data_IF_405167549164
#
_entry.id   IF_405167549164
#
_cell.length_a   1.000
_cell.length_b   1.000
_cell.length_c   1.000
_cell.angle_alpha   90.00
_cell.angle_beta   90.00
_cell.angle_gamma   90.00
#
_symmetry.space_group_name_H-M   'P 1'
#
loop_
_entity.id
_entity.type
_entity.pdbx_description
1 polymer ?
#
# COMPACT_ATOMS: atom_id res chain seq x y z
N UNK A 1 -7.32 -15.75 -12.18
CA UNK A 1 -6.75 -15.26 -11.47
C UNK A 1 -7.74 -14.58 -10.36
N UNK A 2 -7.69 -14.79 -9.03
CA UNK A 2 -8.49 -14.57 -8.03
C UNK A 2 -8.34 -13.27 -7.60
N UNK A 3 -9.71 -12.77 -7.03
CA UNK A 3 -9.55 -11.27 -6.77
C UNK A 3 -9.03 -10.71 -5.87
N UNK A 4 -8.22 -11.37 -4.90
CA UNK A 4 -7.58 -11.30 -3.74
C UNK A 4 -5.84 -10.95 -4.09
N UNK A 5 -6.13 -11.71 -5.55
CA UNK A 5 -4.68 -11.44 -6.27
C UNK A 5 -4.55 -9.55 -7.04
N UNK A 6 -5.71 -10.24 -7.89
CA UNK A 6 -5.57 -8.66 -8.18
C UNK A 6 -5.97 -7.47 -7.36
N UNK A 7 -6.44 -7.34 -5.98
CA UNK A 7 -6.18 -6.49 -5.39
C UNK A 7 -4.93 -6.35 -4.50
N UNK A 8 -4.00 -7.48 -4.55
CA UNK A 8 -2.93 -7.38 -3.93
C UNK A 8 -1.99 -6.45 -4.95
N UNK A 9 -2.00 -7.10 -6.53
CA UNK A 9 -1.12 -6.80 -7.66
C UNK A 9 -1.30 -5.44 -7.82
N UNK A 10 -2.85 -4.69 -7.65
CA UNK A 10 -3.43 -3.52 -7.50
C UNK A 10 -2.18 -2.64 -6.71
N UNK A 11 -2.34 -2.81 -5.17
CA UNK A 11 -1.96 -2.05 -4.00
C UNK A 11 -0.20 -2.27 -4.06
N UNK A 12 0.28 -3.36 -4.91
CA UNK A 12 1.60 -3.41 -4.96
C UNK A 12 2.34 -2.59 -6.05
N UNK A 13 1.68 -2.26 -7.37
CA UNK A 13 1.95 -1.97 -8.14
C UNK A 13 2.01 -0.12 -7.54
N UNK A 14 0.77 0.25 -6.95
CA UNK A 14 0.95 1.80 -6.76
C UNK A 14 1.68 2.16 -5.75
N UNK A 15 2.30 1.19 -4.70
CA UNK A 15 3.39 1.27 -3.50
C UNK A 15 4.69 1.63 -4.61
N UNK A 16 4.77 0.51 -5.69
CA UNK A 16 6.48 0.37 -6.23
C UNK A 16 6.42 2.07 -6.46
N UNK A 17 5.17 1.93 -7.47
CA UNK A 17 5.35 3.44 -8.20
C UNK A 17 5.52 4.46 -7.42
N UNK A 18 5.01 4.58 -5.83
CA UNK A 18 5.30 5.57 -5.10
C UNK A 18 6.80 5.47 -4.24
N UNK A 19 7.31 4.41 -4.38
CA UNK A 19 9.00 4.15 -3.82
C UNK A 19 9.98 4.90 -4.74
N UNK A 20 8.80 4.97 -6.35
CA UNK A 20 10.16 5.03 -7.31
C UNK A 20 10.00 6.91 -7.80
N UNK A 21 8.91 7.58 -7.26
CA UNK A 21 8.64 8.47 -7.69
C UNK A 21 8.57 9.45 -6.41
N UNK A 22 8.92 9.17 -5.16
CA UNK A 22 8.76 9.92 -4.01
C UNK A 22 8.98 11.44 -4.08
N UNK A 23 10.06 11.72 -4.68
CA UNK A 23 10.95 12.98 -4.87
C UNK A 23 10.48 13.70 -6.00
N UNK A 24 10.09 13.10 -6.88
CA UNK A 24 9.61 14.10 -8.25
C UNK A 24 7.96 14.25 -8.58
N UNK A 25 7.38 14.02 -7.07
CA UNK A 25 5.50 14.36 -7.06
C UNK A 25 5.29 15.20 -6.22
N UNK A 26 4.04 15.72 -6.41
CA UNK A 26 3.52 16.41 -5.53
C UNK A 26 3.52 15.97 -3.93
N UNK A 27 3.20 16.32 -3.28
CA UNK A 27 2.68 15.48 -2.13
C UNK A 27 1.61 15.16 -1.71
N UNK A 28 0.20 15.93 -2.25
CA UNK A 28 -1.24 15.93 -2.50
C UNK A 28 -1.14 14.38 -3.42
N UNK A 29 -0.81 14.74 -4.56
CA UNK A 29 -0.28 13.73 -5.28
C UNK A 29 -0.23 12.27 -4.76
N UNK A 30 0.95 12.16 -3.96
CA UNK A 30 1.40 11.05 -3.25
C UNK A 30 0.05 10.54 -2.19
N UNK A 31 -0.26 11.73 -1.46
CA UNK A 31 -1.26 11.28 -0.43
C UNK A 31 -2.49 10.58 -1.21
N UNK A 32 -2.85 11.07 -2.30
CA UNK A 32 -3.84 10.47 -3.17
C UNK A 32 -3.88 9.09 -3.12
N UNK A 33 -2.67 8.69 -3.72
CA UNK A 33 -2.14 7.67 -3.96
C UNK A 33 -2.04 6.49 -3.05
N UNK A 34 -2.02 7.07 -1.62
CA UNK A 34 -2.01 6.18 -0.78
C UNK A 34 -3.51 6.03 -0.27
N UNK A 35 -4.12 7.08 -0.02
CA UNK A 35 -5.42 6.62 -0.02
C UNK A 35 -6.06 5.79 -0.34
N UNK A 36 -5.86 5.73 -2.24
CA UNK A 36 -6.19 4.90 -3.06
C UNK A 36 -5.99 3.40 -2.43
N UNK A 37 -4.64 3.14 -2.38
CA UNK A 37 -4.03 1.95 -1.70
C UNK A 37 -4.99 1.43 -0.55
N UNK A 38 -5.42 2.79 0.63
CA UNK A 38 -6.08 2.03 1.62
C UNK A 38 -7.28 1.77 1.21
N UNK A 39 -7.85 2.40 0.03
CA UNK A 39 -9.21 1.99 -0.28
C UNK A 39 -9.30 0.83 -0.85
N UNK A 40 -8.50 0.44 -1.68
CA UNK A 40 -8.74 -1.32 -2.00
C UNK A 40 -8.14 -2.15 -0.91
N UNK A 41 -7.86 -1.89 -0.27
CA UNK A 41 -7.53 -2.84 0.69
C UNK A 41 -8.07 -2.86 2.01
N UNK A 42 -9.75 -1.50 1.85
CA UNK A 42 -10.89 -1.93 2.72
C UNK A 42 -11.56 -2.67 2.09
N UNK A 43 -11.84 -2.54 0.87
CA UNK A 43 -12.79 -2.85 0.05
C UNK A 43 -12.23 -4.70 -0.21
N UNK A 44 -10.72 -5.15 -0.19
CA UNK A 44 -10.59 -6.40 -0.22
C UNK A 44 -10.77 -7.13 1.31
N UNK A 45 -10.43 -6.27 2.33
CA UNK A 45 -11.30 -7.29 3.63
C UNK A 45 -12.73 -7.33 3.89
N UNK A 46 -13.79 -6.38 2.98
CA UNK A 46 -15.27 -6.79 3.12
C UNK A 46 -15.34 -8.13 1.96
N UNK A 47 -14.63 -8.92 1.64
CA UNK A 47 -14.82 -9.81 0.91
C UNK A 47 -15.55 -10.98 2.11
N UNK A 48 -16.30 -11.68 1.50
CA UNK A 48 -16.85 -13.12 2.16
C UNK A 48 -15.56 -13.71 2.92
N UNK A 49 -14.69 -13.89 1.80
CA UNK A 49 -13.22 -15.60 1.35
C UNK A 49 -12.03 -14.54 1.54
N UNK A 50 -12.03 -13.20 2.43
CA UNK A 50 -10.76 -12.46 2.46
C UNK A 50 -10.02 -13.31 3.59
N UNK A 51 -10.61 -13.40 4.84
CA UNK A 51 -10.23 -14.47 6.09
C UNK A 51 -9.42 -15.71 5.50
N UNK A 52 -9.43 -16.52 4.39
CA UNK A 52 -9.05 -17.54 4.10
C UNK A 52 -8.11 -17.52 2.54
N UNK A 53 -8.24 -16.14 2.25
CA UNK A 53 -7.31 -15.83 1.25
C UNK A 53 -5.99 -15.97 1.26
N UNK A 54 -5.07 -16.42 0.74
CA UNK A 54 -3.54 -16.88 0.26
C UNK A 54 -3.18 -15.56 0.29
N UNK A 55 -3.56 -14.33 0.29
CA UNK A 55 -3.24 -13.06 0.27
C UNK A 55 -3.51 -11.92 1.25
N UNK A 56 -4.00 -12.78 2.16
CA UNK A 56 -4.92 -11.80 3.28
C UNK A 56 -3.77 -11.07 3.91
N UNK A 57 -2.90 -12.09 4.24
CA UNK A 57 -1.33 -11.32 5.11
C UNK A 57 -1.15 -10.69 4.15
N UNK A 58 -0.46 -10.65 2.95
CA UNK A 58 0.07 -9.65 1.99
C UNK A 58 -0.78 -8.57 1.68
N UNK A 59 -1.84 -8.72 1.65
CA UNK A 59 -2.63 -7.28 1.46
C UNK A 59 -2.63 -6.50 3.16
N UNK A 60 -2.68 -7.06 4.26
CA UNK A 60 -2.86 -6.32 5.39
C UNK A 60 -1.63 -5.55 5.61
N UNK A 61 -0.16 -6.15 5.07
CA UNK A 61 1.21 -5.88 5.44
C UNK A 61 1.02 -4.64 4.24
N UNK A 62 0.73 -4.59 3.35
CA UNK A 62 0.94 -3.18 2.20
C UNK A 62 0.05 -2.03 2.52
N UNK A 63 -1.35 -2.80 3.19
CA UNK A 63 -2.23 -1.53 3.84
C UNK A 63 -1.54 -1.14 5.17
N UNK A 64 -1.02 -1.79 6.20
CA UNK A 64 -0.13 -1.12 7.19
C UNK A 64 1.01 -0.31 6.74
N UNK A 65 2.01 -0.74 6.12
CA UNK A 65 2.58 -0.17 5.30
C UNK A 65 2.26 1.27 4.45
N UNK A 66 1.18 1.28 3.98
CA UNK A 66 0.61 2.44 3.48
C UNK A 66 -0.25 3.50 4.44
N UNK A 67 -0.69 3.15 5.80
CA UNK A 67 -1.12 3.69 6.57
C UNK A 67 -0.03 4.57 7.06
N UNK A 68 0.81 4.08 7.70
CA UNK A 68 1.97 4.20 8.44
C UNK A 68 3.17 5.63 7.20
N UNK A 69 3.02 5.49 6.41
CA UNK A 69 3.78 6.32 5.19
C UNK A 69 3.13 6.93 4.69
N UNK A 70 1.43 7.22 5.17
CA UNK A 70 0.92 8.43 5.13
C UNK A 70 0.94 9.38 6.25
N UNK A 71 1.07 8.84 7.26
CA UNK A 71 1.44 9.80 8.85
C UNK A 71 2.59 9.98 8.20
N UNK A 72 3.56 10.15 8.33
CA UNK A 72 4.93 10.01 7.69
C UNK A 72 5.11 11.34 6.23
N UNK A 73 4.12 11.21 5.64
CA UNK A 73 3.78 11.96 4.38
C UNK A 73 2.94 13.55 4.92
N UNK A 74 1.93 13.43 5.71
CA UNK A 74 1.37 14.30 6.62
C UNK A 74 2.23 15.17 7.37
N UNK A 75 3.40 14.50 7.79
CA UNK A 75 4.43 14.98 8.71
C UNK A 75 5.58 16.03 7.97
N UNK A 76 5.63 15.74 6.80
CA UNK A 76 6.55 16.25 5.69
C UNK A 76 7.62 15.18 5.58
N UNK A 77 7.75 14.36 6.67
CA UNK A 77 8.64 13.14 5.97
C UNK A 77 8.98 12.70 4.61
N UNK A 78 9.16 12.85 4.41
CA UNK A 78 9.07 11.92 2.54
C UNK A 78 10.18 10.62 2.80
N UNK A 79 11.60 10.95 2.99
CA UNK A 79 12.05 9.67 3.29
C UNK A 79 11.68 8.62 4.10
N UNK A 80 10.90 9.29 5.32
CA UNK A 80 10.46 7.94 6.20
C UNK A 80 9.55 7.53 5.13
N UNK A 81 8.60 7.97 4.77
CA UNK A 81 7.43 7.42 4.11
C UNK A 81 7.66 6.73 3.00
N UNK A 82 9.09 7.02 2.17
CA UNK A 82 9.37 6.17 1.40
C UNK A 82 10.03 4.46 1.82
N UNK A 83 10.86 5.04 2.80
CA UNK A 83 11.16 3.56 3.93
C UNK A 83 10.03 2.98 4.60
N UNK A 84 8.96 3.12 4.65
CA UNK A 84 7.83 2.64 5.30
C UNK A 84 7.17 1.56 3.87
N UNK A 85 7.40 2.74 2.90
CA UNK A 85 6.51 1.65 1.67
C UNK A 85 7.22 0.47 1.41
N UNK A 86 8.92 0.79 1.38
CA UNK A 86 9.72 -0.30 0.72
C UNK A 86 9.83 -1.23 1.64
N UNK A 87 9.86 -1.21 2.79
CA UNK A 87 9.93 -1.97 4.08
C UNK A 87 8.49 -3.16 3.65
N UNK A 88 7.30 -2.27 3.68
CA UNK A 88 6.26 -3.19 3.03
C UNK A 88 6.33 -3.88 1.87
N UNK A 89 6.86 -3.59 1.00
CA UNK A 89 7.04 -4.22 -0.13
C UNK A 89 7.70 -5.14 -0.13
N UNK A 90 8.72 -5.24 0.54
CA UNK A 90 9.88 -6.55 0.95
C UNK A 90 9.55 -6.93 1.52
N UNK A 91 8.64 -6.99 2.80
CA UNK A 91 7.96 -7.95 3.71
C UNK A 91 6.53 -8.85 2.90
N UNK A 92 6.16 -7.80 2.17
CA UNK A 92 4.92 -8.36 1.11
C UNK A 92 5.34 -9.95 -0.15
N UNK A 93 6.20 -9.73 -0.43
CA UNK A 93 7.37 -10.63 -1.41
C UNK A 93 7.91 -11.72 -0.69
N UNK A 94 7.41 -12.18 0.85
CA UNK A 94 7.99 -13.50 1.45
C UNK A 94 6.59 -13.99 1.22
#
# INVERSE_FOLDING_TARGET
>A
MGIYQLYFLKMHSKLLFLSRNAGTKDPAFLSRVLADTLAAAKEAMRGRNFAHSPYRTKIITLASGAATALVHLEQGELEKMREEILTALEAAAK
#
